data_IF_732003367089
#
_entry.id   IF_732003367089
#
_cell.length_a   1.000
_cell.length_b   1.000
_cell.length_c   1.000
_cell.angle_alpha   90.00
_cell.angle_beta   90.00
_cell.angle_gamma   90.00
#
_symmetry.space_group_name_H-M   'P 1'
#
loop_
_entity.id
_entity.type
_entity.pdbx_description
1 polymer ?
#
# COMPACT_ATOMS: atom_id res chain seq x y z
N UNK A 1 40.06 76.02 -24.53
CA UNK A 1 40.48 74.09 -25.10
C UNK A 1 40.32 73.63 -23.48
N UNK A 2 38.62 73.15 -23.35
CA UNK A 2 38.54 72.06 -22.23
C UNK A 2 38.44 70.45 -22.46
N UNK A 3 38.82 70.47 -21.99
CA UNK A 3 39.44 68.40 -21.89
C UNK A 3 38.50 67.89 -21.51
N UNK A 4 37.83 66.98 -21.92
CA UNK A 4 36.42 66.29 -20.91
C UNK A 4 37.26 65.18 -20.54
N UNK A 5 37.08 64.47 -19.68
CA UNK A 5 37.78 63.09 -19.11
C UNK A 5 36.21 62.27 -18.53
N UNK A 6 36.47 61.41 -19.94
CA UNK A 6 35.60 59.84 -19.71
C UNK A 6 35.82 58.99 -18.60
N UNK A 7 35.53 59.22 -17.43
CA UNK A 7 35.23 57.88 -16.43
C UNK A 7 34.68 56.95 -17.02
N UNK A 8 35.09 55.47 -17.93
CA UNK A 8 34.72 54.54 -17.57
C UNK A 8 34.51 53.69 -16.74
N UNK A 9 33.29 53.40 -15.96
CA UNK A 9 32.97 52.70 -14.70
C UNK A 9 32.82 51.16 -15.54
N UNK A 10 33.24 50.39 -15.04
CA UNK A 10 33.39 48.82 -15.44
C UNK A 10 32.39 48.15 -14.11
N UNK A 11 31.59 47.77 -14.76
CA UNK A 11 30.28 46.96 -13.62
C UNK A 11 30.74 45.30 -13.63
N UNK A 12 31.18 45.19 -12.94
CA UNK A 12 31.78 43.55 -12.85
C UNK A 12 30.34 42.91 -12.46
N UNK A 13 29.85 42.20 -13.19
CA UNK A 13 28.69 41.11 -13.14
C UNK A 13 29.29 40.16 -12.57
N UNK A 14 28.96 39.80 -11.86
CA UNK A 14 28.94 38.13 -10.58
C UNK A 14 28.49 37.35 -10.76
N UNK A 15 28.23 36.46 -11.93
CA UNK A 15 27.96 35.40 -12.52
C UNK A 15 27.69 34.29 -11.13
N UNK A 16 26.58 34.90 -10.00
CA UNK A 16 26.06 33.69 -9.40
C UNK A 16 25.74 32.54 -9.51
N UNK A 17 26.56 31.21 -9.75
CA UNK A 17 26.51 29.95 -9.86
C UNK A 17 25.64 29.49 -9.37
N UNK A 18 24.10 29.54 -9.60
CA UNK A 18 23.49 28.76 -8.64
C UNK A 18 23.87 27.26 -8.64
N UNK A 19 23.87 26.71 -7.54
CA UNK A 19 24.33 25.12 -7.23
C UNK A 19 23.11 24.24 -8.52
N UNK A 20 23.94 23.43 -9.04
CA UNK A 20 23.51 22.56 -10.01
C UNK A 20 21.78 21.91 -8.96
N UNK A 21 20.68 22.20 -9.22
CA UNK A 21 19.73 21.65 -8.24
C UNK A 21 20.51 20.27 -8.96
N UNK A 22 20.76 19.24 -7.40
CA UNK A 22 20.78 18.14 -7.55
C UNK A 22 19.89 17.04 -8.33
N UNK A 23 20.81 16.51 -9.03
CA UNK A 23 19.33 15.35 -10.18
C UNK A 23 18.83 15.05 -9.17
N UNK A 24 17.26 15.19 -8.99
CA UNK A 24 16.02 14.31 -8.27
C UNK A 24 16.37 12.63 -8.33
N UNK A 25 17.27 11.97 -7.39
CA UNK A 25 17.67 10.78 -7.52
C UNK A 25 16.65 9.97 -7.43
N UNK A 26 16.19 8.98 -8.69
CA UNK A 26 15.15 7.60 -8.10
C UNK A 26 15.53 7.11 -7.47
N UNK A 27 14.33 7.22 -6.29
CA UNK A 27 14.28 6.29 -5.05
C UNK A 27 13.50 5.00 -5.14
N UNK A 28 13.30 4.52 -6.37
CA UNK A 28 12.11 3.38 -6.61
C UNK A 28 12.79 2.24 -5.75
N UNK A 29 14.68 1.98 -5.26
CA UNK A 29 14.83 0.80 -4.89
C UNK A 29 15.51 1.02 -3.03
N UNK A 30 14.96 2.47 -2.43
CA UNK A 30 15.35 2.92 -1.79
C UNK A 30 15.08 1.92 -0.19
N UNK A 31 13.64 1.18 -0.30
CA UNK A 31 13.73 0.05 0.57
C UNK A 31 14.27 -1.06 0.07
N UNK A 32 15.19 -1.41 -0.61
CA UNK A 32 15.16 -2.62 -1.08
C UNK A 32 16.27 -3.42 -0.04
N UNK A 33 16.82 -2.76 0.71
CA UNK A 33 17.56 -3.40 2.26
C UNK A 33 16.57 -4.26 2.96
N UNK A 34 15.23 -4.12 3.02
CA UNK A 34 14.44 -4.58 3.89
C UNK A 34 13.68 -5.93 3.28
N UNK A 35 14.00 -5.99 2.02
CA UNK A 35 13.40 -7.37 1.94
C UNK A 35 14.04 -8.56 2.32
N UNK A 36 13.28 -9.51 2.99
CA UNK A 36 13.68 -10.38 4.26
C UNK A 36 12.86 -10.92 5.08
N UNK A 37 13.09 -11.23 6.20
CA UNK A 37 13.08 -11.75 7.42
C UNK A 37 13.59 -10.81 8.61
N UNK A 38 13.53 -10.35 9.62
CA UNK A 38 14.04 -9.02 10.32
C UNK A 38 13.39 -9.22 12.02
N UNK A 39 14.44 -9.77 12.57
CA UNK A 39 14.34 -10.10 14.09
C UNK A 39 14.03 -7.80 14.61
N UNK A 40 13.14 -7.66 15.21
CA UNK A 40 13.26 -6.23 15.83
C UNK A 40 12.97 -5.98 16.91
N UNK A 41 13.69 -5.02 17.66
CA UNK A 41 13.96 -4.81 18.96
C UNK A 41 13.25 -3.41 19.05
N UNK A 42 12.01 -3.51 19.91
CA UNK A 42 10.89 -2.49 20.14
C UNK A 42 10.92 -1.76 21.28
N UNK A 43 10.72 -0.27 21.75
CA UNK A 43 10.63 0.36 22.44
C UNK A 43 9.14 0.80 21.99
N UNK A 44 8.39 1.43 22.67
CA UNK A 44 6.75 1.80 22.68
C UNK A 44 6.98 2.97 23.86
N UNK A 45 5.84 3.97 23.53
CA UNK A 45 6.04 4.66 24.68
C UNK A 45 4.94 4.83 25.57
N UNK A 46 4.21 4.37 26.54
CA UNK A 46 2.96 3.94 26.87
C UNK A 46 3.13 4.69 27.72
N UNK A 47 1.90 5.67 28.52
CA UNK A 47 1.79 6.56 29.86
C UNK A 47 2.98 7.19 30.12
N UNK A 48 3.53 7.67 29.52
CA UNK A 48 5.19 8.62 29.71
C UNK A 48 6.25 7.79 30.05
N UNK A 49 6.26 5.90 29.80
CA UNK A 49 6.82 5.21 30.27
C UNK A 49 7.69 4.69 28.97
N UNK A 50 9.07 4.07 28.87
CA UNK A 50 9.15 3.22 27.58
C UNK A 50 9.07 2.09 27.69
N UNK A 51 7.95 1.32 27.53
CA UNK A 51 7.93 -0.53 27.57
C UNK A 51 8.96 -0.84 26.43
N UNK A 52 10.25 -1.69 26.36
CA UNK A 52 10.69 -2.74 25.70
C UNK A 52 9.85 -4.25 25.46
N UNK A 53 10.12 -4.93 24.12
CA UNK A 53 9.70 -5.85 23.42
C UNK A 53 10.32 -6.18 22.44
N UNK A 54 9.96 -7.53 22.01
CA UNK A 54 10.72 -7.73 20.86
C UNK A 54 9.67 -8.07 20.01
N UNK A 55 9.84 -8.37 18.17
CA UNK A 55 8.75 -8.87 17.57
C UNK A 55 9.76 -9.08 16.01
N UNK A 56 9.15 -9.63 15.29
CA UNK A 56 9.66 -10.32 13.95
C UNK A 56 9.07 -9.60 12.70
N UNK A 57 9.54 -9.45 11.61
CA UNK A 57 8.75 -8.82 10.59
C UNK A 57 9.26 -9.40 9.04
N UNK A 58 8.65 -10.01 8.32
CA UNK A 58 8.47 -10.39 7.10
C UNK A 58 8.39 -9.67 6.20
N UNK A 59 9.26 -8.88 5.06
CA UNK A 59 9.41 -7.59 4.08
C UNK A 59 9.26 -8.47 2.62
N UNK A 60 8.49 -8.66 1.76
CA UNK A 60 8.51 -8.96 0.41
C UNK A 60 8.32 -7.72 -0.85
N UNK A 61 8.70 -7.58 -1.53
CA UNK A 61 8.92 -6.95 -2.70
C UNK A 61 7.91 -6.86 -3.96
N UNK A 62 7.59 -5.71 -4.26
CA UNK A 62 6.36 -5.71 -5.21
C UNK A 62 6.78 -4.93 -6.45
N UNK A 63 6.29 -5.12 -7.59
CA UNK A 63 6.93 -4.60 -8.92
C UNK A 63 8.15 -4.02 -9.13
N UNK A 64 9.04 -5.00 -8.56
CA UNK A 64 10.58 -4.87 -8.75
C UNK A 64 11.11 -3.58 -8.04
N UNK A 65 10.81 -3.93 -6.39
CA UNK A 65 11.10 -2.64 -5.82
C UNK A 65 10.16 -1.58 -5.37
N UNK A 66 9.59 -1.08 -6.56
CA UNK A 66 8.49 0.01 -6.74
C UNK A 66 7.38 0.10 -5.42
N UNK A 67 6.91 -1.13 -5.07
CA UNK A 67 6.15 -1.43 -4.00
C UNK A 67 6.75 -2.53 -3.22
N UNK A 68 6.47 -2.58 -1.80
CA UNK A 68 6.67 -3.62 -0.68
C UNK A 68 5.74 -3.69 0.22
N UNK A 69 5.80 -4.98 0.72
CA UNK A 69 4.74 -4.91 1.98
C UNK A 69 5.50 -5.96 3.09
N UNK A 70 5.28 -5.43 4.11
CA UNK A 70 5.70 -6.55 5.58
C UNK A 70 4.41 -7.10 6.41
N UNK A 71 4.57 -8.42 6.71
CA UNK A 71 3.98 -8.66 8.34
C UNK A 71 4.78 -8.59 9.66
N UNK A 72 4.10 -8.27 10.66
CA UNK A 72 5.12 -7.90 11.47
C UNK A 72 4.29 -8.21 12.95
N UNK A 73 4.72 -8.95 13.77
CA UNK A 73 4.08 -9.66 15.04
C UNK A 73 5.09 -9.38 16.22
N UNK A 74 4.47 -8.87 16.90
CA UNK A 74 5.34 -8.79 18.50
C UNK A 74 3.93 -9.18 19.77
N UNK A 75 4.54 -9.54 20.77
CA UNK A 75 3.91 -9.52 22.18
C UNK A 75 4.05 -8.31 22.94
N UNK A 76 3.59 -7.47 22.68
CA UNK A 76 3.34 -6.55 23.00
C UNK A 76 2.68 -5.79 24.45
N UNK A 77 2.95 -4.68 25.04
CA UNK A 77 2.47 -3.83 26.60
C UNK A 77 0.56 -4.96 26.61
N UNK A 78 0.04 -4.15 25.27
CA UNK A 78 -1.04 -4.44 25.53
C UNK A 78 -1.74 -5.80 24.76
N UNK A 79 -0.68 -6.74 24.64
CA UNK A 79 -0.99 -8.26 23.96
C UNK A 79 -0.48 -8.36 22.39
N UNK A 80 -0.91 -9.59 22.19
CA UNK A 80 -0.10 -9.52 21.09
C UNK A 80 -0.58 -8.39 19.67
N UNK A 81 0.65 -7.87 18.61
CA UNK A 81 0.49 -7.28 18.06
C UNK A 81 0.32 -7.71 16.61
N UNK A 82 0.12 -7.82 15.61
CA UNK A 82 -0.15 -8.12 14.45
C UNK A 82 -0.79 -7.08 13.22
N UNK A 83 0.29 -6.43 12.56
CA UNK A 83 0.44 -5.68 12.09
C UNK A 83 0.72 -5.62 10.40
N UNK A 84 0.89 -5.07 9.18
CA UNK A 84 1.07 -4.82 8.24
C UNK A 84 1.31 -3.21 7.44
N UNK A 85 2.86 -2.71 6.86
CA UNK A 85 3.07 -1.97 6.21
C UNK A 85 3.10 -1.93 4.96
N UNK A 86 1.99 -1.22 3.78
CA UNK A 86 1.91 -1.36 2.78
C UNK A 86 2.71 0.19 2.00
N UNK A 87 3.93 -0.46 1.11
CA UNK A 87 4.99 0.93 1.09
C UNK A 87 4.77 0.88 -0.74
N UNK A 88 4.31 2.07 -1.25
CA UNK A 88 4.34 2.34 -2.48
C UNK A 88 4.80 3.82 -3.14
N UNK A 89 5.86 3.31 -4.42
CA UNK A 89 6.52 4.37 -4.99
C UNK A 89 5.78 5.03 -5.73
N UNK A 90 5.69 6.68 -6.11
CA UNK A 90 5.20 7.25 -7.08
C UNK A 90 6.50 7.60 -8.10
N UNK A 91 6.36 6.93 -9.12
CA UNK A 91 7.60 7.37 -9.96
C UNK A 91 7.51 9.00 -10.99
N UNK A 92 6.81 10.00 -10.61
CA UNK A 92 6.35 11.25 -11.45
C UNK A 92 7.00 11.86 -10.60
N UNK A 93 6.69 11.50 -9.02
CA UNK A 93 6.99 12.74 -7.74
C UNK A 93 8.54 12.50 -6.96
N UNK A 94 8.87 11.11 -7.61
CA UNK A 94 10.14 10.65 -6.44
C UNK A 94 9.52 10.03 -5.13
N UNK A 95 8.71 10.02 -4.76
CA UNK A 95 7.93 10.35 -3.27
C UNK A 95 7.59 8.40 -3.25
N UNK A 96 7.75 8.04 -1.84
CA UNK A 96 7.05 6.75 -1.22
C UNK A 96 5.80 7.28 -0.26
N UNK A 97 5.22 6.18 -0.59
CA UNK A 97 3.61 6.36 0.33
C UNK A 97 3.93 5.07 1.08
N UNK A 98 3.66 5.31 2.96
CA UNK A 98 3.77 4.80 3.69
C UNK A 98 2.13 4.07 4.19
N UNK A 99 1.62 3.16 4.35
CA UNK A 99 0.52 2.62 4.96
C UNK A 99 0.76 1.45 6.07
N UNK A 100 0.06 2.32 7.11
CA UNK A 100 0.11 0.91 8.27
C UNK A 100 -1.64 0.45 8.09
N UNK A 101 -1.43 -0.60 8.64
CA UNK A 101 -2.68 -1.49 9.13
C UNK A 101 -2.59 -2.13 10.54
N UNK A 102 -3.66 -2.11 11.52
CA UNK A 102 -3.12 -3.24 12.01
C UNK A 102 -4.47 -4.51 12.09
N UNK A 103 -4.42 -5.56 12.53
CA UNK A 103 -5.18 -6.75 12.51
C UNK A 103 -6.91 -6.23 13.49
N UNK A 104 -6.76 -5.67 14.68
CA UNK A 104 -7.49 -5.43 15.39
C UNK A 104 -8.20 -4.28 14.81
N UNK A 105 -8.48 -3.64 13.37
CA UNK A 105 -9.17 -2.62 12.71
C UNK A 105 -9.47 -2.68 11.54
N UNK A 106 -8.24 -3.57 10.96
CA UNK A 106 -8.28 -3.89 9.68
C UNK A 106 -8.78 -2.61 8.39
N UNK A 107 -8.07 -1.71 8.94
CA UNK A 107 -8.14 -0.31 7.56
C UNK A 107 -6.41 0.29 7.70
N UNK A 108 -6.27 0.91 6.55
CA UNK A 108 -5.02 1.14 6.25
C UNK A 108 -4.81 2.89 7.32
N UNK A 109 -3.95 3.38 7.91
CA UNK A 109 -3.67 4.27 8.38
C UNK A 109 -3.70 5.25 6.82
N UNK A 110 -3.90 7.12 7.05
CA UNK A 110 -3.41 8.06 5.91
C UNK A 110 -1.70 7.62 6.22
N UNK A 111 -1.84 7.43 4.89
CA UNK A 111 -0.09 7.64 4.37
C UNK A 111 0.76 8.52 5.11
N UNK A 112 2.12 7.98 5.49
CA UNK A 112 2.93 9.05 5.64
C UNK A 112 4.32 8.82 4.43
N UNK A 113 4.32 10.15 3.75
CA UNK A 113 4.63 10.75 2.62
C UNK A 113 6.21 11.16 2.34
N UNK A 114 6.90 10.70 1.93
CA UNK A 114 8.44 11.30 1.75
C UNK A 114 9.71 10.49 1.01
N UNK A 115 10.36 10.39 1.02
CA UNK A 115 11.85 10.13 0.25
C UNK A 115 13.10 9.79 1.21
N UNK A 116 14.20 9.25 0.64
CA UNK A 116 15.16 9.11 1.53
C UNK A 116 16.20 10.30 0.96
N UNK A 117 17.46 10.88 1.53
CA UNK A 117 18.26 11.55 1.49
C UNK A 117 19.33 11.43 2.32
N UNK A 118 20.64 11.02 1.40
CA UNK A 118 21.90 10.47 2.46
C UNK A 118 21.62 9.42 3.45
N UNK A 119 20.53 8.19 2.98
CA UNK A 119 20.73 7.20 3.38
C UNK A 119 20.04 7.42 4.72
N UNK A 120 19.41 8.70 4.88
CA UNK A 120 18.34 8.86 5.61
C UNK A 120 16.92 9.47 5.05
N UNK A 121 15.69 8.05 5.48
CA UNK A 121 14.23 8.02 4.89
C UNK A 121 13.41 9.32 6.11
N UNK A 122 12.76 10.17 5.69
CA UNK A 122 11.71 11.00 6.20
C UNK A 122 10.50 10.77 5.46
N UNK A 123 9.33 10.14 6.47
CA UNK A 123 7.69 10.68 5.78
C UNK A 123 6.96 10.92 6.81
N UNK A 124 6.04 11.74 6.43
CA UNK A 124 5.14 12.53 7.39
C UNK A 124 3.78 12.66 6.91
N UNK A 125 3.19 12.31 7.71
CA UNK A 125 1.20 12.40 7.48
C UNK A 125 0.72 13.42 8.96
N UNK A 126 -0.39 14.00 8.64
CA UNK A 126 -1.39 14.36 9.77
C UNK A 126 -2.22 13.65 10.10
N UNK A 127 -2.22 13.21 11.38
CA UNK A 127 -3.39 12.31 12.02
C UNK A 127 -4.15 13.09 12.99
N UNK A 128 -4.80 12.25 13.99
CA UNK A 128 -5.52 12.91 15.08
C UNK A 128 -5.02 12.01 16.34
N UNK A 129 -4.88 12.28 17.34
CA UNK A 129 -4.35 11.58 18.82
C UNK A 129 -5.49 12.20 19.60
N UNK A 130 -6.81 11.28 20.35
CA UNK A 130 -7.61 12.04 20.84
C UNK A 130 -8.26 12.94 20.73
N UNK A 131 -8.71 13.39 19.50
CA UNK A 131 -9.42 13.84 18.48
C UNK A 131 -8.85 14.73 18.33
N UNK A 132 -7.58 15.38 18.98
CA UNK A 132 -6.58 16.40 18.29
C UNK A 132 -5.42 16.02 17.16
N UNK A 133 -5.56 17.50 16.46
CA UNK A 133 -4.29 17.13 15.30
C UNK A 133 -3.23 16.93 15.45
N UNK A 134 -2.60 16.40 14.67
CA UNK A 134 -0.75 16.20 15.18
C UNK A 134 -0.44 16.16 13.99
N UNK A 135 0.70 16.05 13.74
CA UNK A 135 1.77 15.32 12.90
C UNK A 135 2.42 14.06 13.30
N UNK A 136 2.43 13.24 11.90
CA UNK A 136 3.55 11.81 12.60
C UNK A 136 4.56 12.31 11.73
N UNK A 137 5.95 11.80 11.78
CA UNK A 137 6.99 11.52 11.38
C UNK A 137 7.70 10.35 11.84
N UNK A 138 7.56 9.37 10.47
CA UNK A 138 8.89 8.13 10.76
C UNK A 138 9.91 9.08 9.76
N UNK A 139 11.18 8.39 10.85
CA UNK A 139 12.76 8.12 10.36
C UNK A 139 13.32 6.87 10.42
N UNK A 140 13.82 6.32 9.02
CA UNK A 140 14.53 5.43 8.71
C UNK A 140 15.97 5.38 8.32
N UNK A 141 17.11 5.46 9.29
CA UNK A 141 18.42 5.28 9.75
C UNK A 141 19.09 4.52 9.72
N UNK A 142 20.47 4.77 10.08
CA UNK A 142 21.68 3.31 10.24
C UNK A 142 21.19 2.40 9.49
N UNK A 143 20.82 2.10 8.38
CA UNK A 143 20.84 1.16 7.14
C UNK A 143 21.75 0.78 6.53
N UNK A 144 22.09 -0.47 6.63
CA UNK A 144 23.10 -1.37 6.43
C UNK A 144 22.71 -2.73 5.81
N UNK A 145 23.10 -3.46 5.30
CA UNK A 145 22.85 -4.94 4.42
C UNK A 145 21.67 -5.43 5.81
N UNK A 146 22.38 -5.49 6.81
CA UNK A 146 21.54 -6.35 7.90
C UNK A 146 21.46 -5.62 8.68
N UNK A 147 21.43 -4.23 8.92
CA UNK A 147 20.68 -3.51 9.96
C UNK A 147 19.44 -2.31 9.70
N UNK A 148 19.23 -1.74 10.27
CA UNK A 148 18.25 -0.75 10.27
C UNK A 148 17.56 -0.18 11.99
N UNK A 149 17.03 1.10 11.59
CA UNK A 149 16.81 1.51 12.59
C UNK A 149 15.68 2.84 12.34
N UNK A 150 14.59 2.65 13.21
CA UNK A 150 13.45 3.53 12.78
C UNK A 150 12.70 3.92 13.92
N UNK A 151 12.25 5.21 13.79
CA UNK A 151 11.46 6.54 15.08
C UNK A 151 10.53 6.28 14.29
N UNK A 152 9.54 6.54 14.94
CA UNK A 152 7.93 7.38 15.13
C UNK A 152 8.35 8.43 15.91
N UNK A 153 7.88 9.99 15.30
CA UNK A 153 7.79 10.52 16.52
C UNK A 153 6.16 11.48 16.31
N UNK A 154 5.70 11.98 17.11
CA UNK A 154 4.43 12.92 17.18
C UNK A 154 4.85 14.22 17.23
N UNK A 155 4.30 15.07 16.62
CA UNK A 155 4.36 17.00 16.81
C UNK A 155 2.69 17.32 16.87
N UNK A 156 2.70 17.91 18.35
CA UNK A 156 1.45 18.76 18.68
C UNK A 156 1.37 20.24 18.21
N UNK A 157 2.20 21.09 17.78
CA UNK A 157 2.87 22.33 18.07
C UNK A 157 2.83 22.36 16.43
N UNK A 158 2.21 22.05 15.25
CA UNK A 158 2.60 22.41 14.03
C UNK A 158 3.92 21.86 13.41
N UNK A 159 5.15 21.16 14.10
CA UNK A 159 6.20 20.31 13.71
C UNK A 159 7.32 21.31 14.26
N UNK A 160 7.04 22.26 15.26
CA UNK A 160 8.52 22.80 15.85
C UNK A 160 9.15 22.11 17.03
N UNK A 161 8.51 21.15 17.52
CA UNK A 161 9.05 20.22 18.38
C UNK A 161 8.15 18.78 18.31
N UNK A 162 9.30 17.66 18.19
CA UNK A 162 8.99 16.68 17.77
C UNK A 162 9.15 15.55 19.38
N UNK A 163 8.14 14.30 19.51
CA UNK A 163 8.56 13.35 21.04
C UNK A 163 8.12 11.94 20.22
N UNK A 164 9.12 11.26 20.39
CA UNK A 164 9.68 10.11 19.93
C UNK A 164 8.52 9.16 20.75
N UNK A 165 7.78 7.85 19.92
CA UNK A 165 6.65 7.33 20.93
C UNK A 165 7.29 5.77 20.63
N UNK A 166 7.62 5.63 19.32
CA UNK A 166 8.01 4.16 18.73
C UNK A 166 9.36 4.60 18.79
N UNK A 167 10.42 3.40 18.68
CA UNK A 167 11.35 3.03 18.40
C UNK A 167 11.57 1.74 18.07
N UNK A 168 12.44 1.23 16.91
CA UNK A 168 12.56 0.34 16.55
C UNK A 168 14.20 -0.30 16.24
N UNK A 169 15.38 -1.35 16.49
CA UNK A 169 16.35 -1.25 16.11
C UNK A 169 16.06 -2.60 15.27
N UNK A 170 16.17 -3.18 14.32
CA UNK A 170 16.11 -4.17 13.41
C UNK A 170 17.41 -5.16 13.01
N UNK A 171 17.32 -6.25 12.68
CA UNK A 171 18.34 -7.04 12.27
C UNK A 171 17.93 -8.44 11.44
N UNK A 172 18.56 -7.88 10.27
CA UNK A 172 18.44 -9.11 9.25
C UNK A 172 18.81 -10.65 9.89
N UNK A 173 17.67 -11.52 9.35
CA UNK A 173 17.87 -13.16 10.03
C UNK A 173 17.66 -13.72 8.74
N UNK A 174 18.36 -14.88 8.64
CA UNK A 174 18.21 -16.21 8.07
C UNK A 174 17.49 -17.08 8.15
N UNK A 175 17.38 -17.26 10.17
CA UNK A 175 16.69 -18.21 10.19
C UNK A 175 15.06 -18.12 10.04
N UNK A 176 14.36 -19.48 9.62
CA UNK A 176 12.73 -18.89 9.48
C UNK A 176 12.14 -18.92 10.34
N UNK A 177 12.00 -17.52 11.31
CA UNK A 177 11.55 -17.48 12.73
C UNK A 177 10.12 -17.15 12.27
N UNK A 178 10.05 -16.01 11.10
CA UNK A 178 8.56 -16.01 10.59
C UNK A 178 7.81 -16.79 10.27
N UNK A 179 7.16 -18.36 10.91
CA UNK A 179 6.37 -19.18 10.42
C UNK A 179 5.27 -18.20 9.94
N UNK A 180 4.99 -17.78 8.46
CA UNK A 180 3.87 -17.62 7.74
C UNK A 180 2.86 -18.38 8.44
N UNK A 181 1.99 -17.24 9.53
CA UNK A 181 0.90 -18.50 9.97
C UNK A 181 -0.21 -19.10 9.96
N UNK A 182 -0.06 -20.38 9.97
CA UNK A 182 -0.94 -21.66 9.39
C UNK A 182 -2.06 -21.11 8.69
N UNK A 183 -2.70 -20.74 7.47
CA UNK A 183 -4.00 -20.41 7.29
C UNK A 183 -5.05 -21.62 7.79
N UNK A 184 -5.93 -21.06 8.69
CA UNK A 184 -6.27 -21.80 9.32
C UNK A 184 -8.03 -22.10 8.97
N UNK A 185 -8.51 -22.66 8.17
CA UNK A 185 -9.44 -22.58 7.10
C UNK A 185 -10.83 -22.42 7.85
N UNK A 186 -12.17 -21.65 7.07
CA UNK A 186 -12.90 -21.09 7.83
C UNK A 186 -13.62 -22.58 8.73
N UNK A 187 -14.04 -22.05 9.62
CA UNK A 187 -14.79 -22.65 11.03
C UNK A 187 -16.25 -23.13 11.02
N UNK A 188 -16.85 -21.98 9.80
CA UNK A 188 -18.20 -22.07 10.07
C UNK A 188 -18.58 -21.26 8.70
N UNK A 189 -19.76 -21.19 8.13
CA UNK A 189 -20.57 -20.48 7.34
C UNK A 189 -20.09 -18.85 7.52
N UNK A 190 -20.52 -19.06 8.84
CA UNK A 190 -20.09 -17.14 9.14
C UNK A 190 -18.86 -16.42 9.22
N UNK A 191 -17.91 -17.44 9.50
CA UNK A 191 -16.10 -17.63 9.21
C UNK A 191 -16.09 -17.17 7.25
N UNK A 192 -16.45 -17.98 6.66
CA UNK A 192 -16.74 -18.08 5.16
C UNK A 192 -17.34 -16.44 4.54
N UNK A 193 -18.43 -16.27 4.93
CA UNK A 193 -18.84 -14.73 4.81
C UNK A 193 -18.36 -13.68 5.14
N UNK A 194 -17.31 -13.62 6.40
CA UNK A 194 -16.90 -12.95 7.08
C UNK A 194 -14.86 -13.09 6.93
N UNK A 195 -14.21 -13.39 7.93
CA UNK A 195 -12.80 -13.01 7.85
C UNK A 195 -12.08 -13.84 6.79
N UNK A 196 -12.98 -15.11 6.28
CA UNK A 196 -12.40 -15.96 5.20
C UNK A 196 -12.87 -16.23 3.94
N UNK A 197 -13.59 -14.83 3.33
CA UNK A 197 -14.19 -14.67 1.93
C UNK A 197 -13.84 -15.02 1.22
N UNK A 198 -12.17 -14.45 1.45
CA UNK A 198 -11.20 -14.46 0.03
C UNK A 198 -10.09 -15.66 -0.09
N UNK A 199 -10.23 -16.37 1.29
CA UNK A 199 -9.22 -17.69 1.04
C UNK A 199 -9.25 -18.60 0.21
N UNK A 200 -10.37 -18.56 -0.65
CA UNK A 200 -10.51 -19.48 -1.93
C UNK A 200 -9.11 -18.88 -3.42
N UNK A 201 -9.34 -17.72 -2.71
CA UNK A 201 -8.05 -17.05 -4.25
C UNK A 201 -6.71 -17.25 -3.80
N UNK A 202 -6.36 -17.53 -2.29
CA UNK A 202 -4.85 -18.15 -2.08
C UNK A 202 -4.31 -18.85 -3.17
N UNK A 203 -3.04 -18.36 -3.63
CA UNK A 203 -2.26 -18.82 -4.97
C UNK A 203 -1.88 -18.26 -6.25
N UNK A 204 -1.91 -18.82 -7.11
CA UNK A 204 -1.46 -18.42 -8.25
C UNK A 204 -2.15 -17.97 -9.18
N UNK A 205 -2.47 -17.64 -10.18
CA UNK A 205 -3.70 -17.55 -11.41
C UNK A 205 -3.59 -16.59 -12.49
N UNK A 206 -3.54 -16.96 -13.59
CA UNK A 206 -4.06 -16.89 -15.12
C UNK A 206 -4.97 -15.95 -15.16
N UNK A 207 -4.95 -14.77 -15.24
CA UNK A 207 -6.25 -13.80 -15.69
C UNK A 207 -6.82 -13.48 -16.72
N UNK A 208 -8.01 -13.75 -17.45
CA UNK A 208 -8.80 -13.21 -18.41
C UNK A 208 -9.53 -11.79 -18.26
N UNK A 209 -8.98 -11.05 -19.07
CA UNK A 209 -9.79 -9.13 -18.69
C UNK A 209 -10.46 -9.01 -19.89
N UNK A 210 -11.66 -8.82 -19.58
CA UNK A 210 -12.57 -8.04 -20.35
C UNK A 210 -12.51 -6.15 -20.19
N UNK A 211 -11.90 -5.07 -20.34
CA UNK A 211 -12.16 -3.94 -20.19
C UNK A 211 -12.82 -2.82 -21.22
N UNK A 212 -14.18 -2.75 -20.94
CA UNK A 212 -14.89 -1.57 -21.80
C UNK A 212 -13.93 -0.12 -21.85
N UNK A 213 -13.38 0.00 -23.33
CA UNK A 213 -12.84 1.01 -24.02
C UNK A 213 -12.99 2.17 -23.40
N UNK A 214 -14.14 2.75 -23.26
CA UNK A 214 -15.13 4.03 -23.06
C UNK A 214 -15.81 4.01 -21.93
N UNK A 215 -15.36 4.19 -20.69
CA UNK A 215 -16.17 3.92 -19.71
C UNK A 215 -16.99 5.34 -19.71
N UNK A 216 -18.38 5.12 -19.16
CA UNK A 216 -19.54 5.78 -18.61
C UNK A 216 -19.76 7.03 -20.62
N UNK A 217 -19.29 6.61 -21.48
CA UNK A 217 -19.44 7.13 -22.30
C UNK A 217 -20.57 6.13 -23.57
N UNK A 218 -21.54 5.55 -22.78
CA UNK A 218 -22.61 4.32 -23.78
C UNK A 218 -21.88 3.21 -24.81
N UNK A 219 -20.34 3.51 -24.93
CA UNK A 219 -19.87 2.11 -25.61
C UNK A 219 -20.11 0.53 -25.41
N UNK A 220 -20.04 -0.22 -26.08
CA UNK A 220 -19.98 -1.66 -25.99
C UNK A 220 -18.66 -2.08 -26.57
N UNK A 221 -17.82 -1.28 -26.95
CA UNK A 221 -16.37 -2.04 -27.65
C UNK A 221 -15.50 -2.44 -26.35
N UNK A 222 -15.50 -3.73 -26.01
CA UNK A 222 -14.51 -4.39 -25.05
C UNK A 222 -13.20 -4.63 -25.47
N UNK A 223 -11.89 -4.75 -24.94
CA UNK A 223 -11.14 -5.29 -25.73
C UNK A 223 -10.34 -6.33 -24.40
N UNK A 224 -9.84 -7.04 -24.75
CA UNK A 224 -9.62 -8.43 -23.96
C UNK A 224 -8.07 -8.32 -23.56
N UNK A 225 -7.59 -8.92 -22.42
CA UNK A 225 -6.11 -8.74 -21.78
C UNK A 225 -5.77 -10.13 -21.13
N UNK A 226 -4.68 -10.89 -21.03
CA UNK A 226 -3.95 -11.85 -20.38
C UNK A 226 -3.14 -11.49 -19.49
N UNK A 227 -3.33 -11.89 -18.40
CA UNK A 227 -2.51 -12.07 -17.10
C UNK A 227 -2.15 -12.71 -16.01
N UNK A 228 -1.43 -12.17 -15.17
CA UNK A 228 -0.98 -13.42 -14.04
C UNK A 228 -1.12 -12.46 -13.02
N UNK A 229 -1.01 -13.37 -11.62
CA UNK A 229 -0.92 -12.95 -10.21
C UNK A 229 -1.18 -13.88 -9.30
N UNK A 230 -0.15 -13.41 -8.05
CA UNK A 230 -0.85 -13.76 -6.49
C UNK A 230 -1.20 -13.61 -5.78
N UNK A 231 -2.38 -14.47 -4.86
CA UNK A 231 -3.01 -13.54 -4.14
C UNK A 231 -2.33 -14.74 -2.32
N UNK A 232 -1.52 -13.60 -1.95
CA UNK A 232 -0.88 -14.15 -0.65
C UNK A 232 -1.74 -13.79 0.35
N UNK A 233 -2.90 -14.78 0.95
CA UNK A 233 -2.65 -14.71 2.60
C UNK A 233 -2.32 -14.21 3.53
N UNK A 234 -2.64 -13.23 4.31
CA UNK A 234 -2.04 -12.34 5.74
C UNK A 234 -2.58 -12.77 6.19
N UNK A 235 -2.13 -12.50 7.98
CA UNK A 235 -2.84 -11.91 9.12
C UNK A 235 -4.06 -13.51 9.30
N UNK A 236 -3.38 -14.65 8.99
CA UNK A 236 -4.79 -16.08 9.19
C UNK A 236 -5.62 -15.66 8.15
N UNK A 237 -5.74 -15.64 6.75
CA UNK A 237 -6.63 -15.61 6.32
C UNK A 237 -7.66 -14.09 6.11
N UNK A 238 -7.37 -13.22 7.33
CA UNK A 238 -8.10 -11.84 7.57
C UNK A 238 -7.65 -10.54 7.13
N UNK A 239 -6.64 -11.12 5.69
CA UNK A 239 -6.12 -10.13 5.02
C UNK A 239 -5.32 -10.86 3.95
N UNK A 240 -5.25 -10.06 2.53
CA UNK A 240 -4.51 -11.02 1.50
C UNK A 240 -3.84 -9.91 0.73
N UNK A 241 -2.54 -10.43 -0.36
CA UNK A 241 -2.70 -8.93 -1.07
C UNK A 241 -2.48 -10.05 -2.37
N UNK A 242 -3.02 -8.98 -3.31
CA UNK A 242 -3.41 -10.25 -4.61
C UNK A 242 -2.30 -8.96 -5.79
N UNK A 243 -2.13 -9.65 -6.68
CA UNK A 243 -0.88 -9.03 -7.56
C UNK A 243 -1.68 -9.09 -8.98
N UNK A 244 -1.29 -8.33 -9.48
CA UNK A 244 -1.83 -8.78 -11.09
C UNK A 244 -0.67 -7.96 -12.21
N UNK A 245 -0.47 -8.64 -12.92
CA UNK A 245 0.35 -8.03 -14.11
C UNK A 245 -0.11 -8.39 -15.66
N UNK A 246 -0.28 -7.63 -16.26
CA UNK A 246 -1.24 -7.67 -17.82
C UNK A 246 -0.35 -7.14 -18.96
N UNK A 247 -0.10 -7.52 -19.75
CA UNK A 247 0.26 -6.83 -21.05
C UNK A 247 -0.91 -6.13 -21.87
N UNK A 248 -0.65 -4.97 -22.28
CA UNK A 248 -1.60 -4.45 -22.90
C UNK A 248 -1.13 -3.44 -24.34
N UNK A 249 -1.67 -3.38 -24.83
CA UNK A 249 -1.53 -2.56 -26.30
C UNK A 249 -0.25 -0.98 -25.82
N UNK A 250 -0.93 -0.73 -24.51
CA UNK A 250 -0.42 0.32 -24.25
C UNK A 250 0.54 0.39 -23.31
N UNK A 251 1.10 -1.19 -22.95
CA UNK A 251 2.32 -0.85 -22.15
C UNK A 251 1.36 -2.12 -20.92
N UNK A 252 2.95 -2.20 -19.63
CA UNK A 252 2.23 -3.18 -18.99
C UNK A 252 1.60 -2.59 -17.96
N UNK A 253 0.02 -3.14 -17.67
CA UNK A 253 -0.28 -3.18 -16.17
C UNK A 253 0.18 -3.66 -14.96
N UNK A 254 0.41 -3.16 -13.81
CA UNK A 254 1.37 -4.23 -12.77
C UNK A 254 0.36 -2.99 -11.75
N UNK A 255 -0.38 -4.03 -10.93
CA UNK A 255 -1.61 -3.11 -9.82
C UNK A 255 -1.44 -4.73 -8.68
N UNK A 256 -2.14 -4.01 -7.70
CA UNK A 256 -2.11 -5.00 -6.20
C UNK A 256 -3.28 -4.40 -5.85
N UNK A 257 -4.17 -5.69 -4.95
CA UNK A 257 -5.43 -5.39 -4.27
C UNK A 257 -4.61 -5.55 -2.90
N UNK A 258 -4.97 -5.13 -1.74
CA UNK A 258 -4.57 -5.07 -0.54
C UNK A 258 -6.22 -5.31 0.24
N UNK A 259 -6.47 -6.51 0.71
CA UNK A 259 -7.53 -6.73 1.13
C UNK A 259 -7.64 -7.24 2.95
N UNK A 260 -8.23 -6.01 3.12
CA UNK A 260 -8.34 -5.99 4.98
C UNK A 260 -9.45 -6.25 5.65
N UNK A 261 -9.99 -7.71 6.49
CA UNK A 261 -11.05 -7.71 6.79
C UNK A 261 -11.11 -6.76 9.03
N UNK A 262 -12.04 -5.63 8.36
CA UNK A 262 -12.56 -5.25 9.95
C UNK A 262 -13.52 -5.62 10.48
N UNK A 263 -12.57 -6.46 12.16
CA UNK A 263 -13.65 -7.40 12.29
C UNK A 263 -14.53 -6.56 13.32
N UNK A 264 -14.08 -5.31 13.87
CA UNK A 264 -15.46 -4.22 14.40
C UNK A 264 -17.05 -4.44 13.75
N UNK A 265 -16.50 -4.11 12.58
CA UNK A 265 -17.70 -3.65 11.67
C UNK A 265 -18.43 -4.89 10.59
N UNK A 266 -17.32 -5.67 10.55
CA UNK A 266 -17.20 -7.01 9.75
C UNK A 266 -17.62 -6.68 8.31
N UNK A 267 -16.64 -6.19 7.96
CA UNK A 267 -16.74 -5.76 6.62
C UNK A 267 -15.02 -5.92 6.05
N UNK A 268 -15.11 -6.14 4.90
CA UNK A 268 -13.65 -6.20 3.93
C UNK A 268 -13.91 -4.48 3.43
N UNK A 269 -12.10 -4.17 3.40
CA UNK A 269 -11.99 -3.00 2.37
C UNK A 269 -11.16 -3.61 1.30
N UNK A 270 -11.10 -3.17 0.57
CA UNK A 270 -10.25 -3.53 -0.89
C UNK A 270 -9.58 -2.37 -1.08
N UNK A 271 -8.45 -1.87 -1.16
CA UNK A 271 -7.48 -0.80 -1.61
C UNK A 271 -6.76 -1.35 -3.16
N UNK A 272 -7.54 -0.72 -3.50
CA UNK A 272 -6.50 -0.85 -5.43
C UNK A 272 -5.59 0.14 -4.86
N UNK A 273 -3.73 -0.35 -5.80
CA UNK A 273 -2.79 0.62 -6.55
C UNK A 273 -2.55 0.06 -7.34
N UNK A 274 -1.81 0.97 -8.25
CA UNK A 274 -1.05 0.30 -9.74
C UNK A 274 0.29 1.01 -9.47
N UNK A 275 1.05 0.33 -10.20
CA UNK A 275 2.38 1.00 -9.76
C UNK A 275 2.81 1.66 -11.07
N UNK A 276 1.67 2.47 -11.69
CA UNK A 276 2.66 3.65 -12.90
C UNK A 276 2.31 5.30 -12.27
N UNK A 277 1.55 4.85 -10.80
CA UNK A 277 1.96 6.60 -9.46
C UNK A 277 1.79 5.95 -8.51
N UNK A 278 1.71 4.45 -8.35
CA UNK A 278 1.86 3.98 -6.54
C UNK A 278 0.78 4.92 -5.42
N UNK A 279 0.16 5.84 -6.20
CA UNK A 279 -1.15 5.13 -5.44
C UNK A 279 -2.44 4.36 -4.88
N UNK A 280 -2.96 4.43 -3.43
CA UNK A 280 -3.46 4.18 -3.26
C UNK A 280 -5.26 4.54 -3.07
N UNK A 281 -6.10 3.70 -4.09
CA UNK A 281 -7.16 4.38 -4.29
C UNK A 281 -7.96 4.46 -2.72
N UNK A 282 -9.56 5.37 -2.39
CA UNK A 282 -10.15 4.89 -1.95
C UNK A 282 -10.87 3.56 -1.64
N UNK A 283 -10.94 2.75 -0.60
CA UNK A 283 -11.50 1.08 -0.88
C UNK A 283 -13.03 1.12 -0.62
N UNK A 284 -13.01 -0.19 -1.37
CA UNK A 284 -14.44 -0.69 -1.73
C UNK A 284 -14.68 -1.21 -0.38
N UNK A 285 -15.87 -0.86 0.27
CA UNK A 285 -16.20 -1.59 1.44
C UNK A 285 -17.40 -2.37 1.16
N UNK A 286 -17.48 -3.77 1.77
CA UNK A 286 -18.44 -5.00 1.59
C UNK A 286 -17.89 -5.75 2.44
N UNK A 287 -18.95 -6.87 1.98
CA UNK A 287 -19.06 -7.99 2.70
C UNK A 287 -19.41 -9.18 1.80
N UNK A 288 -19.30 -10.56 2.46
CA UNK A 288 -20.20 -11.49 1.39
C UNK A 288 -21.57 -12.00 2.23
N UNK A 289 -22.18 -12.69 1.04
CA UNK A 289 -23.43 -12.79 1.71
C UNK A 289 -23.40 -14.56 1.15
N UNK A 290 -23.41 -16.00 1.28
CA UNK A 290 -23.44 -16.68 0.20
C UNK A 290 -22.71 -17.24 0.20
N UNK A 291 -21.85 -16.56 0.05
CA UNK A 291 -20.24 -16.67 -0.64
C UNK A 291 -20.04 -15.67 -2.54
N UNK A 292 -21.51 -14.60 -2.26
CA UNK A 292 -21.03 -13.29 -3.26
C UNK A 292 -20.93 -12.16 -2.40
N UNK A 293 -20.09 -11.94 -2.80
CA UNK A 293 -19.50 -10.43 -2.33
C UNK A 293 -19.53 -9.37 -3.01
N UNK A 294 -19.78 -8.36 -2.42
CA UNK A 294 -20.26 -6.78 -2.68
C UNK A 294 -19.76 -5.81 -2.26
N UNK A 295 -19.16 -5.21 -3.09
CA UNK A 295 -17.60 -4.06 -2.20
C UNK A 295 -18.23 -2.73 -3.38
N UNK A 296 -18.38 -1.64 -2.35
CA UNK A 296 -18.92 -0.01 -2.81
C UNK A 296 -17.94 0.73 -2.30
N UNK A 297 -17.77 1.49 -3.17
CA UNK A 297 -16.90 3.07 -2.94
C UNK A 297 -17.80 4.01 -3.83
N UNK A 298 -17.39 5.34 -3.07
CA UNK A 298 -17.74 6.84 -4.23
C UNK A 298 -16.61 7.41 -5.04
N UNK A 299 -16.21 7.52 -6.15
CA UNK A 299 -15.10 8.08 -6.89
C UNK A 299 -15.26 9.36 -7.68
N UNK A 300 -14.47 9.54 -7.98
CA UNK A 300 -14.88 10.89 -9.60
C UNK A 300 -13.85 10.25 -11.02
N UNK A 301 -15.22 10.33 -11.46
CA UNK A 301 -14.47 9.39 -12.90
C UNK A 301 -15.14 10.03 -14.60
N UNK A 302 -13.81 10.43 -15.19
CA UNK A 302 -14.29 11.50 -16.24
C UNK A 302 -15.28 12.99 -15.95
N UNK A 303 -14.76 13.51 -14.75
CA UNK A 303 -15.55 14.96 -13.98
C UNK A 303 -17.08 14.07 -13.72
N UNK A 304 -17.25 12.90 -13.05
CA UNK A 304 -18.78 12.46 -12.85
C UNK A 304 -18.33 12.13 -11.59
N UNK A 305 -19.02 12.25 -10.79
CA UNK A 305 -19.48 11.39 -9.17
C UNK A 305 -20.13 10.17 -9.78
N UNK A 306 -19.34 9.27 -9.34
CA UNK A 306 -20.16 7.77 -9.37
C UNK A 306 -19.76 6.65 -8.12
N UNK A 307 -20.78 5.99 -8.20
CA UNK A 307 -20.22 4.71 -6.98
C UNK A 307 -19.97 3.95 -8.14
N UNK A 308 -19.04 3.30 -7.05
CA UNK A 308 -18.07 1.91 -8.27
C UNK A 308 -18.91 0.54 -7.50
N UNK A 309 -19.20 -0.08 -7.82
CA UNK A 309 -19.81 -1.95 -7.12
C UNK A 309 -17.90 -2.67 -7.88
N UNK A 310 -17.86 -3.16 -6.69
CA UNK A 310 -16.74 -4.76 -7.05
C UNK A 310 -18.16 -5.63 -6.42
N UNK A 311 -17.69 -6.60 -7.92
CA UNK A 311 -18.50 -8.20 -7.33
C UNK A 311 -17.77 -9.49 -7.14
N UNK A 312 -17.89 -9.68 -6.57
CA UNK A 312 -17.09 -11.81 -6.91
C UNK A 312 -17.95 -12.55 -6.40
N UNK A 313 -18.19 -13.30 -7.50
CA UNK A 313 -18.87 -14.89 -7.44
C UNK A 313 -18.08 -15.72 -7.92
N UNK A 314 -18.52 -16.64 -6.95
CA UNK A 314 -18.15 -18.50 -7.71
C UNK A 314 -16.45 -18.41 -7.11
N UNK A 315 -16.09 -17.66 -6.23
CA UNK A 315 -14.81 -18.22 -5.30
C UNK A 315 -14.53 -19.46 -5.44
N UNK A 316 -15.04 -20.26 -4.82
CA UNK A 316 -14.94 -21.41 -4.31
C UNK A 316 -14.83 -22.91 -5.95
N UNK A 317 -15.00 -22.38 -6.58
CA UNK A 317 -15.21 -22.23 -8.43
C UNK A 317 -14.09 -22.82 -8.98
N UNK A 318 -13.95 -23.63 -10.07
CA UNK A 318 -12.43 -23.64 -11.19
C UNK A 318 -12.31 -22.23 -11.46
N UNK A 319 -13.28 -21.16 -12.01
CA UNK A 319 -12.98 -19.96 -12.27
C UNK A 319 -13.61 -19.31 -11.48
N UNK A 320 -12.76 -18.59 -10.54
CA UNK A 320 -13.70 -17.24 -9.66
C UNK A 320 -13.94 -15.94 -10.60
N UNK A 321 -15.14 -15.52 -10.48
CA UNK A 321 -15.27 -14.21 -11.51
C UNK A 321 -15.58 -13.04 -10.68
N UNK A 322 -14.80 -11.83 -11.49
CA UNK A 322 -15.21 -10.20 -10.45
C UNK A 322 -15.67 -9.46 -11.55
N UNK A 323 -16.38 -8.52 -11.09
CA UNK A 323 -16.58 -7.48 -11.78
C UNK A 323 -16.90 -6.32 -11.55
N UNK A 324 -16.50 -5.22 -11.96
CA UNK A 324 -16.44 -3.59 -11.44
C UNK A 324 -17.70 -3.00 -12.42
N UNK A 325 -18.39 -2.84 -11.56
CA UNK A 325 -19.34 -1.68 -12.64
C UNK A 325 -19.72 0.13 -11.75
N UNK A 326 -19.93 0.33 -12.59
CA UNK A 326 -19.88 2.37 -12.18
C UNK A 326 -21.53 2.77 -12.43
N UNK A 327 -21.82 3.08 -11.96
CA UNK A 327 -23.76 4.24 -11.81
C UNK A 327 -23.57 5.35 -11.18
N UNK A 328 -23.56 6.38 -12.27
CA UNK A 328 -23.53 7.95 -12.32
C UNK A 328 -25.28 8.55 -11.86
N UNK A 329 -26.42 7.78 -11.40
CA UNK A 329 -27.62 8.05 -10.94
C UNK A 329 -27.79 7.85 -9.76
N UNK A 330 -26.85 7.32 -8.69
CA UNK A 330 -27.07 7.22 -7.34
C UNK A 330 -27.54 5.44 -7.22
N UNK A 331 -27.01 4.54 -7.87
CA UNK A 331 -27.32 3.13 -8.36
C UNK A 331 -28.28 2.45 -8.71
N UNK A 332 -29.28 3.69 -9.28
CA UNK A 332 -30.15 2.76 -9.96
C UNK A 332 -29.71 2.04 -11.51
N UNK A 333 -29.00 2.48 -12.14
CA UNK A 333 -28.36 1.42 -12.67
C UNK A 333 -26.49 1.47 -12.90
N UNK A 334 -26.37 0.64 -13.82
CA UNK A 334 -24.76 -0.13 -13.43
C UNK A 334 -24.49 -0.84 -14.89
N UNK A 335 -23.50 0.55 -15.03
CA UNK A 335 -22.32 0.05 -16.44
C UNK A 335 -21.25 -0.65 -15.89
N UNK A 336 -21.58 -1.60 -15.97
CA UNK A 336 -20.23 -3.47 -15.96
C UNK A 336 -18.76 -2.62 -17.13
N UNK A 337 -18.17 -2.36 -16.87
CA UNK A 337 -16.65 -1.79 -17.29
C UNK A 337 -15.42 -2.41 -17.32
N UNK A 338 -15.24 -4.12 -16.27
CA UNK A 338 -14.43 -3.92 -16.17
C UNK A 338 -14.65 -5.74 -15.59
N UNK A 339 -14.15 -7.16 -16.96
CA UNK A 339 -14.96 -8.21 -16.12
C UNK A 339 -13.13 -9.03 -15.73
N UNK A 340 -13.45 -9.78 -14.97
CA UNK A 340 -11.90 -11.14 -14.66
C UNK A 340 -12.62 -12.03 -14.51
N UNK A 341 -12.07 -13.31 -15.12
CA UNK A 341 -12.00 -14.66 -15.03
C UNK A 341 -10.92 -14.91 -15.13
N UNK A 342 -11.10 -15.96 -13.86
CA UNK A 342 -9.44 -16.15 -13.35
C UNK A 342 -9.51 -17.61 -13.08
N UNK A 343 -8.40 -18.48 -13.56
CA UNK A 343 -8.08 -20.05 -13.60
C UNK A 343 -6.64 -20.18 -13.10
N UNK A 344 -6.84 -21.29 -11.80
CA UNK A 344 -5.56 -21.29 -11.04
C UNK A 344 -4.12 -21.86 -12.07
N UNK A 345 -3.18 -21.55 -11.41
CA UNK A 345 -2.17 -21.95 -12.24
C UNK A 345 -1.64 -23.74 -11.92
N UNK A 346 -1.59 -24.62 -12.23
CA UNK A 346 -1.40 -25.99 -11.97
C UNK A 346 0.07 -25.67 -11.31
N UNK A 347 -0.23 -26.51 -9.87
CA UNK A 347 1.61 -26.71 -9.29
C UNK A 347 2.73 -27.75 -10.76
N UNK A 348 3.52 -26.55 -10.37
CA UNK A 348 4.50 -27.43 -11.35
C UNK A 348 4.97 -28.82 -10.05
N UNK A 349 4.92 -30.12 -10.93
CA UNK A 349 5.37 -31.72 -11.03
C UNK A 349 6.60 -31.33 -11.34
N UNK A 350 7.18 -31.35 -10.40
CA UNK A 350 8.67 -31.62 -10.60
C UNK A 350 9.49 -32.73 -10.52
#
# INVERSE_FOLDING_TARGET
>A
MMRKTLFATLLSVAIVSSPASALDRDGQHDFDFLAGTWKIHLKRLVADKWVEFDGVGLYRQIWDGRANINEFEAEGPSGHIEGLTLRTYDPKTHLWSLYWANSREGVLEPAQVGKFTDRQGEFYAQDKIDGRPVFIRYVWSKITQTSAHFEQSISEDGGKSWTANWVSDMTKTTDGDFAAPANNPAQSPSDEDGPHGFDALAGSWNYHLHRLNQRLAGSNVWTDFYGTGDCIPLWNGRANLDTLVVDSPSGKIEGLTLRLFDPKVRVWRLYWANAKDGLVDVPQIGQFHDGHGEFYAQDIQNDHSVLIRFDWTGLKSPSPHFEQAFSIDGGKSWEVNWITDQTRVAPHTN
#
